data_IF_037050692372
#
_entry.id   IF_037050692372
#
_cell.length_a   1.000
_cell.length_b   1.000
_cell.length_c   1.000
_cell.angle_alpha   90.00
_cell.angle_beta   90.00
_cell.angle_gamma   90.00
#
_symmetry.space_group_name_H-M   'P 1'
#
loop_
_entity.id
_entity.type
_entity.pdbx_description
1 polymer ?
#
# COMPACT_ATOMS: atom_id res chain seq x y z
N UNK A 1 11.50 29.98 -31.89
CA UNK A 1 10.81 29.26 -31.71
C UNK A 1 11.43 28.00 -30.75
N UNK A 2 11.40 28.48 -29.29
CA UNK A 2 12.45 27.35 -28.57
C UNK A 2 11.74 26.38 -27.84
N UNK A 3 12.40 25.36 -28.09
CA UNK A 3 11.89 23.96 -27.62
C UNK A 3 12.87 24.00 -25.87
N UNK A 4 11.95 24.17 -25.18
CA UNK A 4 12.17 23.86 -23.65
C UNK A 4 11.48 22.23 -23.58
N UNK A 5 12.93 21.81 -23.49
CA UNK A 5 12.85 20.16 -23.21
C UNK A 5 12.71 19.83 -21.56
N UNK A 6 11.56 18.92 -21.18
CA UNK A 6 10.96 18.54 -20.10
C UNK A 6 12.12 17.72 -19.12
N UNK A 7 12.83 17.65 -18.18
CA UNK A 7 13.76 16.98 -17.18
C UNK A 7 13.07 15.54 -16.72
N UNK A 8 13.02 14.67 -16.46
CA UNK A 8 12.93 13.70 -15.54
C UNK A 8 13.67 13.61 -15.03
N UNK A 9 12.34 13.33 -13.69
CA UNK A 9 12.74 13.45 -12.59
C UNK A 9 13.42 12.23 -11.31
N UNK A 10 14.31 12.12 -10.67
CA UNK A 10 14.32 10.97 -9.55
C UNK A 10 14.01 11.25 -8.18
N UNK A 11 13.57 10.62 -7.66
CA UNK A 11 12.39 10.42 -6.13
C UNK A 11 13.28 10.09 -5.25
N UNK A 12 13.72 10.14 -3.80
CA UNK A 12 13.99 9.13 -2.72
C UNK A 12 13.02 9.37 -1.93
N UNK A 13 12.77 7.97 -0.96
CA UNK A 13 11.59 8.07 0.22
C UNK A 13 11.91 7.89 1.65
N UNK A 14 11.15 8.50 2.55
CA UNK A 14 11.43 8.58 3.58
C UNK A 14 10.28 7.60 4.04
N UNK A 15 10.33 6.50 5.02
CA UNK A 15 9.50 5.82 5.21
C UNK A 15 9.34 5.64 6.96
N UNK A 16 7.92 6.20 7.61
CA UNK A 16 7.13 5.91 8.93
C UNK A 16 6.33 4.80 8.92
N UNK A 17 6.67 3.93 9.37
CA UNK A 17 6.17 2.61 10.05
C UNK A 17 4.91 2.98 10.87
N UNK A 18 3.62 2.67 10.41
CA UNK A 18 2.36 2.94 11.24
C UNK A 18 2.36 2.34 12.45
N UNK A 19 1.41 2.06 13.31
CA UNK A 19 1.19 1.48 14.34
C UNK A 19 0.02 1.71 14.54
N UNK A 20 -1.25 1.00 14.09
CA UNK A 20 -2.81 1.40 14.12
C UNK A 20 -3.42 1.03 15.56
N UNK A 21 -4.48 1.33 16.23
CA UNK A 21 -5.31 0.88 17.36
C UNK A 21 -6.12 1.36 16.46
N UNK A 22 -7.15 -0.01 17.14
CA UNK A 22 -8.60 -0.05 17.27
C UNK A 22 -8.96 1.39 18.05
N UNK A 23 -9.84 2.50 17.46
CA UNK A 23 -10.98 3.40 18.00
C UNK A 23 -12.33 2.32 18.07
N UNK A 24 -12.80 2.17 19.31
CA UNK A 24 -14.57 1.88 19.71
C UNK A 24 -14.85 2.75 18.11
N UNK A 25 -15.76 1.70 17.84
CA UNK A 25 -16.85 3.03 16.62
C UNK A 25 -17.30 3.57 17.47
N UNK A 26 -19.04 3.45 17.12
CA UNK A 26 -20.23 4.25 18.15
C UNK A 26 -20.30 3.68 19.26
N UNK A 27 -20.38 4.47 20.65
CA UNK A 27 -20.47 3.79 21.50
C UNK A 27 -21.77 3.03 22.08
N UNK A 28 -22.35 2.34 20.97
CA UNK A 28 -22.97 1.04 20.74
C UNK A 28 -22.18 -0.31 21.01
N UNK A 29 -23.10 -1.10 21.77
CA UNK A 29 -22.54 -2.71 21.79
C UNK A 29 -22.10 -3.48 20.51
N UNK A 30 -21.49 -4.22 20.15
CA UNK A 30 -20.83 -4.36 19.11
C UNK A 30 -20.31 -3.66 18.16
N UNK A 31 -19.93 -2.23 17.76
CA UNK A 31 -19.84 -1.60 17.06
C UNK A 31 -18.03 -1.52 16.51
N UNK A 32 -17.66 -2.34 17.26
CA UNK A 32 -15.88 -2.41 17.36
C UNK A 32 -15.91 -3.63 16.90
N UNK A 33 -15.83 -3.94 15.08
CA UNK A 33 -15.77 -5.21 14.81
C UNK A 33 -14.48 -5.38 14.03
N UNK A 34 -13.09 -4.42 14.46
CA UNK A 34 -12.19 -4.47 13.77
C UNK A 34 -11.10 -5.82 14.61
N UNK A 35 -10.91 -6.62 13.65
CA UNK A 35 -9.79 -7.89 14.53
C UNK A 35 -8.52 -7.72 13.56
N UNK A 36 -7.49 -8.18 14.57
CA UNK A 36 -6.56 -8.45 13.94
C UNK A 36 -5.98 -10.03 14.25
N UNK A 37 -5.98 -10.32 13.31
CA UNK A 37 -5.39 -11.99 13.13
C UNK A 37 -5.09 -12.23 11.28
N UNK A 38 -5.67 -13.93 11.23
CA UNK A 38 -5.05 -14.30 9.78
C UNK A 38 -6.73 -14.21 9.18
N UNK A 39 -6.99 -13.85 8.41
CA UNK A 39 -8.09 -13.83 7.72
C UNK A 39 -8.53 -15.18 7.08
N UNK A 40 -9.45 -15.62 6.77
CA UNK A 40 -10.41 -17.18 6.99
C UNK A 40 -10.72 -16.97 5.45
N UNK A 41 -10.80 -16.24 4.50
CA UNK A 41 -11.58 -16.42 3.17
C UNK A 41 -13.22 -16.81 3.01
N UNK A 42 -13.43 -15.91 4.30
CA UNK A 42 -15.05 -15.81 4.21
C UNK A 42 -15.82 -14.29 3.90
N UNK A 43 -16.69 -14.65 3.32
CA UNK A 43 -17.78 -13.08 2.97
C UNK A 43 -17.22 -12.80 1.68
N UNK A 44 -15.97 -12.93 0.88
CA UNK A 44 -15.65 -12.49 0.09
C UNK A 44 -13.89 -12.24 0.53
N UNK A 45 -13.49 -12.15 1.26
CA UNK A 45 -12.26 -11.60 2.29
C UNK A 45 -10.95 -12.67 1.67
N UNK A 46 -9.88 -12.46 2.08
CA UNK A 46 -8.59 -13.09 1.31
C UNK A 46 -8.63 -14.43 2.88
N UNK A 47 -8.07 -15.50 2.03
CA UNK A 47 -7.36 -16.80 2.93
C UNK A 47 -6.03 -16.16 3.55
N UNK A 48 -5.39 -15.05 3.04
CA UNK A 48 -3.81 -14.94 3.46
C UNK A 48 -3.36 -13.31 3.86
N UNK A 49 -2.93 -13.13 4.40
CA UNK A 49 -2.22 -12.09 4.81
C UNK A 49 -1.76 -11.70 3.51
N UNK A 50 -1.32 -10.36 2.68
CA UNK A 50 -0.12 -10.14 2.36
C UNK A 50 1.01 -10.20 2.99
N UNK A 51 1.02 -9.44 3.45
CA UNK A 51 2.48 -9.58 4.52
C UNK A 51 2.44 -10.44 5.44
N UNK A 52 3.60 -11.26 6.14
CA UNK A 52 3.62 -11.80 6.98
C UNK A 52 2.42 -13.12 7.55
N UNK A 53 1.71 -12.67 8.63
CA UNK A 53 0.48 -13.85 8.66
C UNK A 53 -1.28 -12.81 9.29
N UNK A 54 -0.83 -12.22 9.17
CA UNK A 54 -1.81 -10.83 10.13
C UNK A 54 -2.43 -9.35 9.57
N UNK A 55 -3.63 -9.42 9.21
CA UNK A 55 -4.21 -8.48 8.59
C UNK A 55 -4.53 -7.56 9.89
N UNK A 56 -5.26 -5.97 9.62
CA UNK A 56 -6.37 -5.88 10.25
C UNK A 56 -7.56 -5.92 9.37
N UNK A 57 -8.83 -6.36 9.89
CA UNK A 57 -10.22 -6.34 8.96
C UNK A 57 -10.99 -6.05 9.89
N UNK A 58 -12.57 -6.21 9.10
CA UNK A 58 -13.65 -6.57 9.89
C UNK A 58 -14.11 -7.53 9.65
N UNK A 59 -14.72 -7.89 10.61
CA UNK A 59 -15.02 -9.75 10.73
C UNK A 59 -13.76 -10.72 10.54
N UNK A 60 -12.81 -11.29 10.28
CA UNK A 60 -11.91 -11.93 10.07
C UNK A 60 -12.57 -13.50 9.32
N UNK A 61 -13.61 -13.97 10.57
CA UNK A 61 -14.01 -15.05 9.99
C UNK A 61 -13.65 -16.27 11.06
N UNK A 62 -13.19 -15.82 12.43
CA UNK A 62 -12.46 -16.92 13.17
C UNK A 62 -13.46 -17.34 14.07
N UNK A 63 -13.12 -18.13 14.91
CA UNK A 63 -14.45 -18.96 15.51
C UNK A 63 -16.01 -18.84 15.29
N UNK A 64 -16.82 -17.90 16.31
CA UNK A 64 -18.17 -17.68 15.95
C UNK A 64 -18.60 -16.44 14.80
N UNK A 65 -17.43 -16.31 14.11
CA UNK A 65 -17.21 -15.30 13.34
C UNK A 65 -17.50 -15.26 11.72
N UNK A 66 -18.26 -14.80 10.92
CA UNK A 66 -18.96 -15.80 9.80
C UNK A 66 -17.97 -14.67 8.45
N UNK A 67 -17.42 -13.53 8.65
CA UNK A 67 -16.28 -12.89 8.16
C UNK A 67 -17.23 -11.25 7.32
N UNK A 68 -18.60 -11.37 7.76
CA UNK A 68 -19.46 -10.46 7.38
C UNK A 68 -19.64 -8.85 8.64
N UNK A 69 -19.26 -7.68 7.78
CA UNK A 69 -18.98 -6.53 8.58
C UNK A 69 -20.70 -6.27 9.31
N UNK A 70 -21.00 -5.99 10.50
CA UNK A 70 -22.03 -5.69 11.14
C UNK A 70 -23.26 -5.02 10.39
N UNK A 71 -24.26 -5.13 10.48
CA UNK A 71 -25.54 -4.05 9.81
C UNK A 71 -25.53 -3.00 10.68
N UNK A 72 -26.25 -1.65 10.22
CA UNK A 72 -26.74 -0.51 10.63
C UNK A 72 -25.48 -0.23 11.76
N UNK A 73 -24.13 -0.28 11.21
CA UNK A 73 -22.58 0.16 11.92
C UNK A 73 -21.91 0.75 11.62
N UNK A 74 -21.53 2.17 12.31
CA UNK A 74 -20.21 3.16 11.60
C UNK A 74 -18.89 2.25 12.69
N UNK A 75 -18.36 1.96 11.61
CA UNK A 75 -16.62 0.85 12.59
C UNK A 75 -16.09 1.45 11.81
N UNK A 76 -15.10 2.35 12.99
CA UNK A 76 -13.80 2.46 11.93
C UNK A 76 -12.22 2.18 12.96
N UNK A 77 -11.62 1.59 12.22
CA UNK A 77 -9.68 2.00 12.53
C UNK A 77 -9.14 3.02 12.59
N UNK A 78 -8.39 3.70 13.60
CA UNK A 78 -7.91 4.70 13.30
C UNK A 78 -6.59 4.57 14.10
N UNK A 79 -5.47 5.28 13.18
CA UNK A 79 -4.11 5.02 13.59
C UNK A 79 -3.66 6.00 14.28
N UNK A 80 -2.66 6.39 14.83
CA UNK A 80 -2.36 6.99 15.80
C UNK A 80 -1.31 8.06 15.21
N UNK A 81 -1.23 9.54 15.59
CA UNK A 81 -1.16 10.41 14.88
C UNK A 81 0.63 10.15 14.45
N UNK A 82 0.72 10.26 12.88
CA UNK A 82 1.98 9.66 11.94
C UNK A 82 2.19 11.15 12.14
N UNK A 83 3.49 11.66 12.79
CA UNK A 83 4.55 13.05 12.38
C UNK A 83 4.85 12.72 10.66
N UNK A 84 5.08 13.66 10.18
CA UNK A 84 5.12 14.07 8.70
C UNK A 84 7.20 14.70 8.61
N UNK A 85 7.38 14.24 7.49
CA UNK A 85 9.20 15.16 7.06
C UNK A 85 8.59 16.84 7.04
N UNK A 86 9.07 17.25 7.91
CA UNK A 86 9.72 19.14 7.85
C UNK A 86 10.11 19.20 6.50
N UNK A 87 10.59 18.85 5.57
CA UNK A 87 11.11 19.33 4.57
C UNK A 87 10.74 18.52 3.63
N UNK A 88 9.46 18.69 3.30
CA UNK A 88 8.43 18.21 2.53
C UNK A 88 7.47 18.54 2.49
N UNK A 89 6.53 19.08 1.52
CA UNK A 89 5.00 19.43 0.91
C UNK A 89 4.40 18.37 0.46
N UNK A 90 4.90 17.07 -0.07
CA UNK A 90 4.10 16.20 -0.80
C UNK A 90 4.00 14.85 0.16
N UNK A 91 3.02 14.49 0.25
CA UNK A 91 2.74 13.40 0.98
C UNK A 91 2.11 12.14 0.79
N UNK A 92 2.22 10.74 0.82
CA UNK A 92 1.43 9.78 0.19
C UNK A 92 1.19 8.25 1.36
N UNK A 93 0.43 8.26 0.97
CA UNK A 93 -0.60 7.19 2.00
C UNK A 93 -0.50 5.86 1.10
N UNK A 94 0.15 4.85 1.01
CA UNK A 94 0.28 3.59 0.23
C UNK A 94 -0.18 2.28 1.52
N UNK A 95 -1.18 1.75 0.92
CA UNK A 95 -1.45 0.50 1.52
C UNK A 95 -1.89 -1.29 0.72
N UNK A 96 -1.66 -2.10 1.07
CA UNK A 96 -2.91 -3.66 1.07
C UNK A 96 -3.84 -3.27 0.99
N UNK A 97 -4.83 -3.42 -0.08
CA UNK A 97 -6.37 -3.84 0.42
C UNK A 97 -6.98 -4.75 -0.27
N UNK A 98 -7.68 -5.37 0.58
CA UNK A 98 -8.96 -6.41 -0.20
C UNK A 98 -9.80 -5.82 0.92
N UNK A 99 -11.12 -5.05 -0.62
CA UNK A 99 -12.16 -4.61 0.00
C UNK A 99 -13.48 -5.67 -0.39
N UNK A 100 -14.02 -5.76 -0.16
CA UNK A 100 -15.96 -6.22 -0.20
C UNK A 100 -16.71 -5.72 0.52
N UNK A 101 -17.78 -4.61 -0.08
CA UNK A 101 -18.74 -4.01 0.02
C UNK A 101 -19.82 -3.54 -0.58
N UNK A 102 -21.08 -3.44 -0.51
CA UNK A 102 -21.91 -3.37 -1.06
C UNK A 102 -22.33 -1.94 -1.99
N UNK A 103 -22.55 -1.32 -2.49
CA UNK A 103 -22.60 -0.34 -3.75
C UNK A 103 -22.68 1.07 -2.24
N UNK A 104 -22.14 1.66 -2.72
CA UNK A 104 -22.05 2.55 -1.78
C UNK A 104 -23.14 4.14 -1.73
N UNK A 105 -24.39 3.52 -2.61
CA UNK A 105 -25.57 4.02 -1.84
C UNK A 105 -25.92 3.57 -1.11
N UNK A 106 -25.89 2.06 -0.86
CA UNK A 106 -26.28 1.33 0.74
C UNK A 106 -25.40 1.46 1.94
N UNK A 107 -23.83 1.10 1.56
CA UNK A 107 -22.74 1.00 2.42
C UNK A 107 -21.62 1.42 2.01
N UNK A 108 -20.97 2.87 2.75
CA UNK A 108 -19.89 3.46 2.07
C UNK A 108 -18.43 3.24 3.38
N UNK A 109 -17.71 2.55 2.58
CA UNK A 109 -16.40 2.20 2.96
C UNK A 109 -15.42 3.59 2.36
N UNK A 110 -15.07 3.97 3.25
CA UNK A 110 -13.91 5.10 3.09
C UNK A 110 -12.54 5.19 4.14
N UNK A 111 -11.60 6.02 3.65
CA UNK A 111 -10.61 6.32 3.84
C UNK A 111 -10.10 8.06 4.19
N UNK A 112 -10.41 8.01 5.58
CA UNK A 112 -10.26 9.62 5.81
C UNK A 112 -9.02 9.84 6.41
N UNK A 113 -8.33 10.86 6.38
CA UNK A 113 -6.94 11.59 7.09
C UNK A 113 -7.49 13.02 7.59
N UNK A 114 -7.58 13.03 8.73
CA UNK A 114 -7.61 14.11 9.36
C UNK A 114 -9.12 14.25 9.62
N UNK A 115 -9.92 12.83 10.08
CA UNK A 115 -11.12 12.89 9.91
C UNK A 115 -12.19 13.19 8.87
N UNK A 116 -11.12 14.13 7.78
CA UNK A 116 -12.01 14.27 6.31
C UNK A 116 -12.07 12.93 5.35
N UNK A 117 -12.76 12.73 4.40
CA UNK A 117 -12.64 11.81 3.72
C UNK A 117 -11.79 11.49 2.14
N UNK A 118 -10.57 11.09 2.06
CA UNK A 118 -9.72 11.04 0.94
C UNK A 118 -10.59 10.10 0.13
N UNK A 119 -10.94 9.61 0.68
CA UNK A 119 -11.55 8.05 -0.39
C UNK A 119 -12.80 7.53 -0.26
N UNK A 120 -13.96 7.03 -1.04
CA UNK A 120 -14.93 6.49 -0.70
C UNK A 120 -15.18 5.87 -1.76
N UNK A 121 -16.12 4.73 -1.83
CA UNK A 121 -15.99 3.47 -2.87
C UNK A 121 -17.37 4.22 -3.38
N UNK A 122 -17.11 3.27 -4.65
CA UNK A 122 -18.30 3.99 -5.90
C UNK A 122 -19.65 3.76 -5.28
N UNK A 123 -20.54 4.45 -5.99
CA UNK A 123 -21.86 4.50 -5.60
C UNK A 123 -23.19 4.67 -6.91
N UNK A 124 -23.55 4.17 -7.15
CA UNK A 124 -24.83 3.92 -8.18
C UNK A 124 -25.95 4.64 -7.24
N UNK A 125 -26.99 5.02 -8.67
CA UNK A 125 -28.17 5.47 -8.08
C UNK A 125 -28.99 4.64 -7.31
N UNK A 126 -29.76 4.65 -6.58
CA UNK A 126 -30.71 4.11 -5.34
C UNK A 126 -31.30 2.70 -6.55
N UNK A 127 -31.72 2.86 -7.93
CA UNK A 127 -32.92 2.44 -8.56
C UNK A 127 -32.08 1.01 -9.09
N UNK A 128 -30.40 1.20 -9.10
CA UNK A 128 -29.63 0.61 -9.82
C UNK A 128 -28.87 -0.91 -8.37
N UNK A 129 -28.33 0.25 -7.72
CA UNK A 129 -27.67 -0.37 -6.44
C UNK A 129 -26.70 -1.84 -6.42
N UNK A 130 -26.66 -2.00 -7.51
CA UNK A 130 -26.35 -3.51 -8.02
C UNK A 130 -24.48 -3.25 -8.33
N UNK A 131 -24.02 -2.42 -8.07
CA UNK A 131 -22.60 -2.04 -8.31
C UNK A 131 -21.11 -2.29 -7.38
N UNK A 132 -21.25 -3.62 -6.32
CA UNK A 132 -20.86 -3.68 -4.84
C UNK A 132 -19.32 -3.70 -5.62
N UNK A 133 -18.13 -2.63 -4.37
CA UNK A 133 -17.09 -2.90 -4.67
C UNK A 133 -16.59 -4.26 -4.23
N UNK A 134 -15.47 -4.65 -5.00
CA UNK A 134 -15.95 -6.31 -4.69
C UNK A 134 -13.69 -6.75 -5.02
N UNK A 135 -12.68 -6.14 -4.44
CA UNK A 135 -11.44 -6.78 -5.04
C UNK A 135 -11.49 -8.60 -4.92
N UNK A 136 -11.28 -9.28 -5.62
CA UNK A 136 -10.74 -10.40 -5.62
C UNK A 136 -9.54 -10.67 -5.52
N UNK A 137 -8.14 -9.74 -4.95
CA UNK A 137 -6.91 -10.16 -4.95
C UNK A 137 -6.41 -8.68 -4.31
N UNK A 138 -5.44 -8.53 -2.91
CA UNK A 138 -4.98 -7.67 -2.89
C UNK A 138 -4.46 -6.43 -3.78
N UNK A 139 -5.33 -5.45 -3.89
CA UNK A 139 -4.78 -4.11 -4.18
C UNK A 139 -3.89 -3.14 -3.71
N UNK A 140 -2.97 -2.82 -4.58
CA UNK A 140 -1.97 -1.64 -4.05
C UNK A 140 -3.05 0.04 -4.13
N UNK A 141 -3.19 0.41 -2.48
CA UNK A 141 -3.97 1.45 -2.90
C UNK A 141 -2.72 2.42 -2.96
N UNK A 142 -2.83 4.08 -3.19
CA UNK A 142 -2.00 4.90 -2.76
C UNK A 142 -2.84 6.17 -3.28
N UNK A 143 -2.57 7.44 -2.64
CA UNK A 143 -3.30 8.41 -2.35
C UNK A 143 -2.51 9.24 -2.17
N UNK A 144 -2.69 10.81 -2.44
CA UNK A 144 -1.98 11.64 -1.70
C UNK A 144 -2.87 12.05 -0.43
N UNK A 145 -1.59 12.91 -0.04
CA UNK A 145 -2.44 13.39 1.94
C UNK A 145 -1.77 14.51 1.53
N UNK A 146 -2.78 15.39 2.72
CA UNK A 146 -2.02 16.60 3.08
C UNK A 146 -2.37 16.25 4.83
N UNK A 147 -1.36 17.34 5.09
CA UNK A 147 -1.54 17.99 6.93
C UNK A 147 -2.45 18.68 6.80
N UNK A 148 -3.99 18.35 7.24
CA UNK A 148 -4.77 19.28 6.87
C UNK A 148 -4.99 20.19 8.06
N UNK A 149 -4.81 19.79 9.44
CA UNK A 149 -4.69 20.77 10.90
C UNK A 149 -3.60 21.50 11.16
N UNK A 150 -2.68 21.43 10.61
CA UNK A 150 -0.98 22.06 9.85
C UNK A 150 -0.63 21.76 11.53
N UNK A 151 -0.50 20.41 12.01
CA UNK A 151 0.19 20.49 13.17
C UNK A 151 1.29 19.39 12.92
N UNK A 152 1.48 19.09 11.52
CA UNK A 152 3.04 18.40 11.15
C UNK A 152 3.09 17.28 11.42
N UNK A 153 1.94 16.83 11.74
CA UNK A 153 1.26 14.96 11.17
C UNK A 153 -0.26 14.75 10.82
N UNK A 154 -0.46 13.49 10.88
CA UNK A 154 -1.84 13.34 10.10
C UNK A 154 -2.51 11.70 10.81
N UNK A 155 -3.18 11.80 11.02
CA UNK A 155 -3.91 10.90 11.38
C UNK A 155 -5.23 10.26 10.85
N UNK A 156 -4.65 8.95 9.76
CA UNK A 156 -5.63 7.58 8.95
C UNK A 156 -6.66 6.87 9.52
N UNK A 157 -7.73 7.09 8.67
CA UNK A 157 -8.70 6.32 9.11
C UNK A 157 -9.58 5.31 7.96
N UNK A 158 -10.07 4.20 8.35
CA UNK A 158 -10.51 3.23 7.81
C UNK A 158 -12.02 3.03 8.30
N UNK A 159 -12.91 3.01 7.47
CA UNK A 159 -14.35 3.68 8.13
C UNK A 159 -15.39 2.78 7.10
N UNK A 160 -16.19 1.63 7.65
CA UNK A 160 -17.48 1.47 7.01
C UNK A 160 -18.56 1.78 7.99
N UNK A 161 -19.52 2.27 6.53
CA UNK A 161 -20.86 2.82 7.50
C UNK A 161 -22.22 2.49 6.66
N UNK A 162 -22.45 0.93 7.31
CA UNK A 162 -23.51 0.04 6.87
C UNK A 162 -24.82 0.79 7.46
N UNK A 163 -25.76 -0.17 6.00
CA UNK A 163 -27.22 0.11 6.38
C UNK A 163 -27.67 -1.55 7.42
N UNK A 164 -29.49 -1.90 6.97
CA UNK A 164 -30.21 -2.91 8.16
C UNK A 164 -29.93 -4.53 6.79
N UNK A 165 -29.49 -3.81 5.22
CA UNK A 165 -29.30 -5.36 4.36
C UNK A 165 -28.28 -5.56 4.11
N UNK A 166 -27.60 -5.76 2.91
CA UNK A 166 -27.29 -6.79 2.61
C UNK A 166 -25.16 -6.47 3.26
N UNK A 167 -24.60 -7.75 3.77
CA UNK A 167 -23.42 -7.47 4.39
C UNK A 167 -22.22 -8.40 3.81
N UNK A 168 -21.05 -8.09 3.82
CA UNK A 168 -19.97 -8.38 2.89
C UNK A 168 -18.94 -8.29 3.81
N UNK A 169 -17.58 -8.85 3.19
CA UNK A 169 -15.99 -9.05 4.34
C UNK A 169 -16.05 -7.49 4.34
N UNK A 170 -15.82 -6.19 4.16
CA UNK A 170 -15.76 -5.43 4.10
C UNK A 170 -14.27 -4.81 4.28
N UNK A 171 -13.32 -4.31 4.99
CA UNK A 171 -11.90 -4.07 4.80
C UNK A 171 -11.25 -5.03 5.50
N UNK A 172 -10.00 -5.49 4.52
CA UNK A 172 -8.83 -6.26 5.21
C UNK A 172 -7.42 -5.13 4.67
N UNK A 173 -6.72 -4.96 5.55
CA UNK A 173 -5.74 -3.56 5.70
C UNK A 173 -4.47 -4.37 5.46
N UNK A 174 -3.31 -4.11 4.96
CA UNK A 174 -2.21 -4.33 5.07
C UNK A 174 -0.92 -3.29 4.81
N UNK A 175 -0.04 -3.76 5.06
CA UNK A 175 1.38 -3.05 4.43
C UNK A 175 1.42 -1.68 4.67
N UNK A 176 0.35 -1.07 5.57
CA UNK A 176 0.08 0.92 5.76
C UNK A 176 1.95 1.33 5.67
N UNK A 177 1.75 2.17 4.83
CA UNK A 177 3.23 3.04 4.64
C UNK A 177 2.73 4.59 4.40
N UNK A 178 3.14 5.36 5.16
CA UNK A 178 3.11 6.88 4.61
C UNK A 178 4.51 7.35 4.55
N UNK A 179 4.64 8.17 2.84
CA UNK A 179 5.96 8.50 3.07
C UNK A 179 5.94 9.81 2.17
N UNK A 180 6.78 10.59 2.26
CA UNK A 180 6.84 12.02 1.43
C UNK A 180 7.69 12.08 -0.22
N UNK A 181 7.72 12.32 -1.23
CA UNK A 181 8.47 12.65 -1.93
C UNK A 181 9.18 14.17 -1.64
N UNK A 182 10.63 13.64 -1.56
CA UNK A 182 11.64 14.88 -1.63
C UNK A 182 12.00 15.76 -3.19
N UNK A 183 11.54 16.47 -3.60
CA UNK A 183 12.36 17.10 -5.02
C UNK A 183 13.72 17.41 -4.75
N UNK A 184 14.74 16.74 -4.91
CA UNK A 184 15.86 17.07 -5.17
C UNK A 184 16.49 18.18 -6.38
N UNK A 185 16.79 19.14 -6.20
CA UNK A 185 17.45 20.04 -7.41
C UNK A 185 18.75 19.42 -7.74
N UNK A 186 18.84 19.14 -9.19
CA UNK A 186 20.34 18.41 -9.78
C UNK A 186 20.69 19.49 -9.75
N UNK A 187 21.98 20.05 -9.73
CA UNK A 187 22.74 20.78 -10.12
C UNK A 187 22.83 20.70 -11.71
N UNK A 188 22.37 21.73 -12.66
CA UNK A 188 22.64 20.92 -13.74
C UNK A 188 24.75 22.12 -13.66
N UNK A 189 24.87 20.40 -14.35
CA UNK A 189 26.39 20.96 -14.70
C UNK A 189 26.36 21.85 -15.83
N UNK A 190 26.29 23.43 -15.92
CA UNK A 190 26.40 23.81 -16.79
C UNK A 190 28.25 23.96 -16.76
N UNK A 191 28.33 23.14 -17.65
CA UNK A 191 29.82 22.44 -18.01
C UNK A 191 30.62 23.87 -18.06
N UNK A 192 31.33 24.54 -17.11
CA UNK A 192 31.92 25.30 -17.25
C UNK A 192 32.94 25.71 -18.68
N UNK A 193 32.44 26.26 -19.52
CA UNK A 193 32.70 27.68 -20.91
C UNK A 193 33.95 28.04 -20.46
N UNK A 194 34.92 27.04 -19.89
CA UNK A 194 36.61 27.21 -19.95
C UNK A 194 37.27 27.27 -20.54
N UNK A 195 37.32 27.92 -22.01
CA UNK A 195 38.56 28.53 -22.49
C UNK A 195 37.94 29.57 -23.55
N UNK A 196 38.16 30.83 -22.75
CA UNK A 196 39.86 31.41 -22.63
C UNK A 196 40.53 31.52 -24.60
N UNK A 197 40.41 32.77 -25.04
CA UNK A 197 40.89 32.89 -25.89
C UNK A 197 42.94 33.24 -25.40
N UNK A 198 43.47 32.82 -26.38
CA UNK A 198 44.72 33.77 -26.79
C UNK A 198 45.71 32.78 -27.74
N UNK A 199 46.21 33.29 -28.47
CA UNK A 199 46.88 33.14 -30.10
C UNK A 199 48.02 32.02 -29.98
N UNK A 200 48.13 30.94 -30.63
CA UNK A 200 49.93 31.23 -31.22
C UNK A 200 50.59 29.74 -31.38
N UNK A 201 50.60 28.98 -32.42
CA UNK A 201 51.10 28.04 -33.23
C UNK A 201 52.42 27.50 -32.69
N UNK A 202 52.27 26.28 -33.49
CA UNK A 202 53.48 25.46 -33.88
C UNK A 202 54.31 24.28 -32.32
N UNK A 203 54.39 23.26 -33.12
CA UNK A 203 55.24 22.33 -32.74
C UNK A 203 54.49 20.84 -32.65
N UNK A 204 55.26 19.98 -32.92
CA UNK A 204 54.89 18.32 -33.64
C UNK A 204 55.15 17.31 -32.78
N UNK A 205 54.55 16.53 -33.43
CA UNK A 205 55.19 14.79 -32.81
C UNK A 205 55.22 14.24 -31.38
N UNK A 206 54.15 12.95 -31.68
CA UNK A 206 54.48 11.20 -31.35
C UNK A 206 55.22 11.58 -29.73
N UNK A 207 54.07 11.09 -29.24
CA UNK A 207 54.20 9.20 -28.27
C UNK A 207 53.12 8.99 -27.72
N UNK A 208 52.86 7.40 -27.60
CA UNK A 208 52.15 6.60 -27.33
C UNK A 208 50.76 6.71 -26.28
N UNK A 209 50.00 6.06 -26.89
CA UNK A 209 48.38 5.61 -26.43
C UNK A 209 48.89 5.09 -25.26
N UNK A 210 48.42 5.67 -24.05
CA UNK A 210 47.56 4.85 -23.24
C UNK A 210 46.04 5.03 -23.31
N UNK A 211 45.19 4.05 -23.64
CA UNK A 211 43.77 4.08 -23.42
C UNK A 211 43.45 4.04 -21.80
N UNK A 212 43.58 4.79 -21.19
CA UNK A 212 43.08 5.29 -19.80
C UNK A 212 41.78 4.27 -19.93
N UNK A 213 41.31 3.98 -19.54
CA UNK A 213 39.54 3.66 -18.99
C UNK A 213 38.87 4.81 -17.95
N UNK A 214 38.77 5.34 -18.69
CA UNK A 214 37.60 6.00 -18.14
C UNK A 214 36.46 4.87 -17.05
N UNK A 215 37.08 4.34 -16.12
CA UNK A 215 35.90 3.92 -15.45
C UNK A 215 35.22 4.70 -14.87
N UNK A 216 34.21 5.33 -16.00
CA UNK A 216 32.94 5.92 -16.30
C UNK A 216 31.99 5.13 -15.50
N UNK A 217 32.22 4.46 -14.03
CA UNK A 217 31.30 4.12 -13.42
C UNK A 217 30.01 5.21 -13.46
N UNK A 218 29.40 5.33 -14.56
CA UNK A 218 28.12 6.11 -15.22
C UNK A 218 26.94 5.76 -13.41
N UNK A 219 26.94 6.17 -12.51
CA UNK A 219 25.95 6.33 -11.68
C UNK A 219 24.91 6.56 -12.84
N UNK A 220 23.68 5.99 -13.42
CA UNK A 220 23.27 5.98 -14.42
C UNK A 220 22.08 5.66 -13.31
N UNK A 221 21.66 6.66 -12.50
CA UNK A 221 20.65 7.42 -11.83
C UNK A 221 19.37 6.59 -10.86
N UNK A 222 20.52 4.94 -10.56
CA UNK A 222 19.38 4.67 -10.33
C UNK A 222 18.71 4.56 -8.85
N UNK A 223 17.34 4.73 -8.79
CA UNK A 223 16.14 5.36 -8.24
C UNK A 223 16.82 3.94 -6.91
N UNK A 224 17.71 4.76 -5.96
CA UNK A 224 17.50 4.07 -4.48
C UNK A 224 16.25 4.31 -3.97
N UNK A 225 15.38 3.22 -4.55
CA UNK A 225 14.93 3.13 -3.78
C UNK A 225 14.79 2.03 -2.61
N UNK A 226 15.42 2.58 -1.35
CA UNK A 226 14.91 1.60 -0.56
C UNK A 226 13.70 1.29 0.39
N UNK A 227 13.59 -0.34 -0.16
CA UNK A 227 12.37 -1.03 -0.33
C UNK A 227 11.96 -0.89 1.36
N UNK A 228 11.49 0.00 1.92
CA UNK A 228 10.53 -0.09 3.08
C UNK A 228 9.34 0.08 2.79
N UNK A 229 8.97 0.23 2.02
CA UNK A 229 7.09 0.33 1.60
C UNK A 229 6.25 -0.70 0.77
N UNK A 230 5.34 -1.19 0.99
CA UNK A 230 4.30 -1.87 0.27
C UNK A 230 4.74 -2.53 -0.76
N UNK A 231 5.99 -2.82 -1.72
CA UNK A 231 6.48 -2.71 -2.54
C UNK A 231 7.92 -4.02 -1.68
N UNK A 232 7.99 -4.11 -0.70
CA UNK A 232 8.62 -4.79 0.43
C UNK A 232 8.11 -6.27 0.87
N UNK A 233 7.66 -6.83 -0.04
CA UNK A 233 6.92 -7.52 0.22
C UNK A 233 8.29 -8.91 0.69
N UNK A 234 8.40 -9.44 1.76
CA UNK A 234 8.91 -10.48 2.16
C UNK A 234 8.57 -12.04 1.00
N UNK A 235 9.04 -12.43 0.23
CA UNK A 235 8.25 -13.66 -0.74
C UNK A 235 7.81 -14.36 0.51
N UNK A 236 6.41 -14.79 -0.45
CA UNK A 236 5.49 -15.24 0.38
C UNK A 236 4.99 -16.33 0.96
N UNK A 237 5.73 -17.02 2.03
CA UNK A 237 5.91 -18.50 2.39
C UNK A 237 5.29 -19.49 1.23
N UNK A 238 6.18 -20.47 0.60
CA UNK A 238 6.04 -21.33 -0.71
C UNK A 238 5.05 -22.41 -0.09
N UNK A 239 3.66 -22.28 -0.48
CA UNK A 239 2.89 -23.18 0.20
C UNK A 239 3.73 -24.90 -0.43
N UNK A 240 4.85 -25.13 0.78
CA UNK A 240 5.15 -26.63 0.34
C UNK A 240 3.65 -27.71 -0.15
N UNK A 241 3.39 -27.89 -0.97
CA UNK A 241 2.21 -29.29 -1.26
C UNK A 241 3.50 -30.40 -0.62
N UNK A 242 3.06 -30.39 0.63
CA UNK A 242 3.74 -31.56 1.25
C UNK A 242 2.25 -33.08 0.92
N UNK A 243 2.81 -33.66 -0.68
CA UNK A 243 2.05 -34.60 -1.33
C UNK A 243 2.80 -36.06 -0.05
N UNK A 244 2.39 -36.35 1.09
CA UNK A 244 2.55 -37.42 1.58
C UNK A 244 1.76 -38.33 1.49
N UNK A 245 1.84 -39.09 0.60
CA UNK A 245 1.25 -40.27 0.37
C UNK A 245 1.22 -41.57 1.33
N UNK A 246 0.20 -41.73 2.06
CA UNK A 246 0.37 -42.87 2.72
C UNK A 246 -0.29 -44.12 2.01
N UNK A 247 -0.64 -44.87 1.09
CA UNK A 247 -0.99 -46.25 0.36
C UNK A 247 -0.17 -47.30 1.13
N UNK A 248 -0.56 -48.00 2.05
CA UNK A 248 -0.51 -49.05 2.69
C UNK A 248 -1.54 -49.44 3.50
N UNK A 249 -2.58 -50.51 3.82
CA UNK A 249 -2.81 -51.73 3.30
C UNK A 249 -3.08 -52.42 4.47
N UNK A 250 -4.21 -52.77 4.79
CA UNK A 250 -4.91 -53.65 5.34
C UNK A 250 -5.98 -54.12 5.25
N UNK A 251 -6.32 -54.98 3.89
CA UNK A 251 -7.90 -55.34 4.03
C UNK A 251 -7.19 -56.88 4.58
N UNK A 252 -8.42 -56.99 5.98
CA UNK A 252 -8.44 -58.73 6.26
C UNK A 252 -10.08 -58.51 6.87
N UNK A 253 -10.88 -59.53 6.04
CA UNK A 253 -11.72 -60.12 6.21
C UNK A 253 -12.43 -60.11 8.03
N UNK A 254 -13.51 -59.59 7.95
CA UNK A 254 -14.75 -60.72 8.50
C UNK A 254 -16.23 -60.75 7.86
N UNK A 255 -16.54 -62.14 6.84
CA UNK A 255 -17.64 -62.71 6.78
C UNK A 255 -18.34 -63.62 7.62
N UNK A 256 -19.25 -63.36 8.23
CA UNK A 256 -20.56 -64.38 8.35
C UNK A 256 -19.88 -65.16 9.82
N UNK A 257 -21.01 -65.23 10.74
CA UNK A 257 -22.28 -66.06 11.02
C UNK A 257 -23.39 -64.62 11.25
#
# INVERSE_FOLDING_TARGET
MSWSRSTAKTSRTTTAATRASSSPGDDDEGANDWQRGAPQGKAGDPDFAWSGRRVWGNDLGSDNYNGEYQAEKQNRLTSIPITLPTDSDTFYVQFRRWLTVEDGYYDRARVLVDGEIAWENHKTKRDIGDEHHIDDQWALHSMQVADLDGDGAVTLSWEIESDQGLHMGGWNIDDVCVYALKVVDIPVDTGGDDTGGDDTASGSDDDSGDVGQNDDTGDNGEIDIKPACGCAADPAPSSGLALLGALAGLAMSRRRR
#
